data_IF_733759305968
#
_entry.id   IF_733759305968
#
_cell.length_a   1.000
_cell.length_b   1.000
_cell.length_c   1.000
_cell.angle_alpha   90.00
_cell.angle_beta   90.00
_cell.angle_gamma   90.00
#
_symmetry.space_group_name_H-M   'P 1'
#
loop_
_entity.id
_entity.type
_entity.pdbx_description
1 polymer ?
#
# COMPACT_ATOMS: atom_id res chain seq x y z
N UNK A 1 9.17 -17.30 -14.04
CA UNK A 1 8.89 -16.51 -13.48
C UNK A 1 9.16 -16.00 -12.18
N UNK A 2 9.99 -15.48 -11.93
CA UNK A 2 9.68 -14.88 -10.27
C UNK A 2 9.16 -13.94 -10.31
N UNK A 3 8.64 -13.22 -8.93
CA UNK A 3 8.24 -12.02 -9.05
C UNK A 3 9.29 -11.14 -8.16
N UNK A 4 9.62 -10.04 -8.49
CA UNK A 4 10.40 -9.25 -6.88
C UNK A 4 8.92 -8.38 -6.12
N UNK A 5 8.66 -8.03 -5.33
CA UNK A 5 8.24 -7.47 -4.56
C UNK A 5 9.17 -6.39 -4.27
N UNK A 6 9.02 -5.12 -4.43
CA UNK A 6 9.78 -4.20 -3.80
C UNK A 6 9.07 -3.26 -2.90
N UNK A 7 10.04 -3.26 -1.80
CA UNK A 7 9.56 -2.15 -0.61
C UNK A 7 10.32 -1.55 0.31
N UNK A 8 10.12 -0.46 -0.68
CA UNK A 8 11.20 0.95 -0.24
C UNK A 8 10.16 1.65 0.70
N UNK A 9 11.25 2.52 1.81
CA UNK A 9 10.38 3.40 2.29
C UNK A 9 11.84 4.63 2.55
N UNK A 10 11.30 5.41 1.52
CA UNK A 10 12.08 7.06 2.16
C UNK A 10 11.89 7.92 2.89
N UNK A 11 12.97 8.19 3.81
CA UNK A 11 13.29 8.83 4.83
C UNK A 11 12.43 10.05 4.93
N UNK A 12 11.82 10.86 3.89
CA UNK A 12 11.31 11.95 3.82
C UNK A 12 9.59 11.75 3.92
N UNK A 13 9.11 10.67 3.90
CA UNK A 13 7.96 10.29 3.76
C UNK A 13 7.65 10.13 5.01
N UNK A 14 8.17 10.23 6.62
CA UNK A 14 7.97 10.49 7.18
C UNK A 14 8.52 11.63 8.50
N UNK A 15 7.40 12.28 9.03
CA UNK A 15 7.58 13.35 9.93
C UNK A 15 8.86 13.21 11.06
N UNK A 16 9.03 11.79 11.52
CA UNK A 16 9.82 11.68 12.85
C UNK A 16 10.16 10.10 12.70
N UNK A 17 11.63 9.82 13.37
CA UNK A 17 12.16 8.44 13.53
C UNK A 17 11.04 7.25 13.60
N UNK A 18 10.06 7.89 14.77
CA UNK A 18 9.08 6.97 15.20
C UNK A 18 8.08 6.73 14.11
N UNK A 19 7.44 7.39 13.36
CA UNK A 19 6.45 7.70 12.02
C UNK A 19 7.39 6.65 11.12
N UNK A 20 8.89 7.10 10.77
CA UNK A 20 9.48 6.29 9.76
C UNK A 20 9.58 4.62 10.34
N UNK A 21 9.80 4.14 11.49
CA UNK A 21 9.90 3.04 11.69
C UNK A 21 8.39 2.52 11.91
N UNK A 22 7.14 3.16 12.25
CA UNK A 22 5.82 2.51 11.76
C UNK A 22 5.75 2.36 10.27
N UNK A 23 6.06 3.25 10.00
CA UNK A 23 6.15 2.97 8.21
C UNK A 23 6.29 1.89 7.49
N UNK A 24 7.73 2.05 8.04
CA UNK A 24 8.57 0.41 7.49
C UNK A 24 8.24 -1.09 7.74
N UNK A 25 7.52 -0.29 9.03
CA UNK A 25 7.15 -1.98 10.07
C UNK A 25 5.87 -2.49 8.80
N UNK A 26 4.66 -0.93 8.77
CA UNK A 26 3.61 -1.07 8.10
C UNK A 26 4.04 -1.98 6.68
N UNK A 27 4.39 -1.20 5.88
CA UNK A 27 4.69 -1.29 4.33
C UNK A 27 5.08 -2.82 4.23
N UNK A 28 6.21 -2.89 5.03
CA UNK A 28 6.48 -4.73 4.92
C UNK A 28 5.21 -5.79 5.25
N UNK A 29 4.69 -5.74 5.90
CA UNK A 29 3.50 -6.63 6.69
C UNK A 29 2.39 -6.61 5.36
N UNK A 30 2.08 -5.49 5.27
CA UNK A 30 0.79 -5.35 3.70
C UNK A 30 1.74 -5.98 2.56
N UNK A 31 2.99 -5.40 1.89
CA UNK A 31 3.36 -6.01 0.95
C UNK A 31 3.90 -7.83 0.95
N UNK A 32 4.08 -8.56 2.56
CA UNK A 32 3.56 -9.91 2.32
C UNK A 32 2.26 -10.53 2.27
N UNK A 33 1.89 -9.72 2.46
CA UNK A 33 0.18 -10.03 2.08
C UNK A 33 -0.05 -10.38 0.79
N UNK A 34 0.60 -9.20 -0.01
CA UNK A 34 0.55 -9.33 -1.18
C UNK A 34 1.19 -10.05 -2.09
N UNK A 35 2.49 -10.44 -1.71
CA UNK A 35 3.35 -11.77 -2.12
C UNK A 35 2.54 -13.24 -1.83
N UNK A 36 1.50 -13.02 -0.87
CA UNK A 36 1.36 -14.38 -0.10
C UNK A 36 -0.45 -14.27 -1.82
N UNK A 37 -0.52 -13.51 -1.70
CA UNK A 37 -1.65 -13.30 -2.87
C UNK A 37 -0.97 -13.66 -4.23
N UNK A 38 -0.28 -12.81 -4.36
CA UNK A 38 0.16 -13.38 -5.72
C UNK A 38 0.40 -14.78 -6.10
N UNK A 39 0.99 -15.66 -4.77
CA UNK A 39 1.52 -17.28 -4.81
C UNK A 39 -0.08 -17.96 -4.69
N UNK A 40 -0.53 -17.65 -3.78
CA UNK A 40 -2.21 -18.56 -3.89
C UNK A 40 -3.51 -17.84 -4.07
N UNK A 41 -3.43 -16.37 -4.48
CA UNK A 41 -4.97 -15.90 -4.16
C UNK A 41 -5.00 -14.63 -5.30
N UNK A 42 -4.20 -14.82 -6.30
CA UNK A 42 -4.38 -13.55 -7.64
C UNK A 42 -5.46 -13.22 -7.70
N UNK A 43 -6.50 -13.59 -7.70
CA UNK A 43 -7.72 -13.32 -8.06
C UNK A 43 -8.45 -11.87 -6.93
N UNK A 44 -7.82 -12.14 -6.16
CA UNK A 44 -7.76 -10.60 -4.64
C UNK A 44 -7.43 -9.59 -5.55
N UNK A 45 -6.01 -9.32 -5.77
CA UNK A 45 -5.26 -8.58 -6.35
C UNK A 45 -5.66 -8.15 -7.79
N UNK A 46 -6.52 -9.17 -8.10
CA UNK A 46 -7.43 -8.32 -9.76
C UNK A 46 -8.57 -7.04 -8.68
N UNK A 47 -9.12 -7.78 -8.22
CA UNK A 47 -10.20 -7.51 -7.64
C UNK A 47 -10.32 -5.91 -7.10
N UNK A 48 -9.09 -5.83 -6.34
CA UNK A 48 -8.78 -4.80 -6.02
C UNK A 48 -7.61 -3.64 -6.84
N UNK A 49 -7.48 -4.36 -8.33
CA UNK A 49 -7.21 -3.18 -9.20
C UNK A 49 -7.98 -1.92 -9.41
N UNK A 50 -7.06 -0.92 -9.15
CA UNK A 50 -7.99 0.45 -9.61
C UNK A 50 -8.55 1.14 -8.30
N UNK A 51 -8.61 0.65 -7.87
CA UNK A 51 -9.10 1.12 -6.35
C UNK A 51 -8.59 1.67 -5.71
N UNK A 52 -6.80 2.63 -5.91
CA UNK A 52 -6.34 2.87 -4.92
C UNK A 52 -5.84 3.00 -3.49
N UNK A 53 -5.79 1.47 -2.98
CA UNK A 53 -5.24 1.37 -2.20
C UNK A 53 -3.86 1.50 -2.10
N UNK A 54 -2.96 1.93 -1.07
CA UNK A 54 -2.09 2.24 -0.56
C UNK A 54 -1.27 1.29 0.51
N UNK A 55 0.08 1.25 0.27
CA UNK A 55 0.88 0.47 1.18
C UNK A 55 1.57 1.27 2.37
N UNK A 56 1.99 1.57 3.31
CA UNK A 56 1.95 2.18 4.50
C UNK A 56 1.45 2.93 5.53
N UNK A 57 0.77 4.07 4.57
CA UNK A 57 -0.10 4.77 4.87
C UNK A 57 -1.97 4.46 4.44
N UNK A 58 -2.99 5.29 5.35
CA UNK A 58 -4.01 4.87 4.54
C UNK A 58 -4.39 5.16 3.30
N UNK A 59 -5.15 4.44 2.89
CA UNK A 59 -5.46 4.42 1.41
C UNK A 59 -6.23 5.48 0.80
N UNK A 60 -5.89 5.98 -0.31
CA UNK A 60 -6.10 7.13 -1.12
C UNK A 60 -7.49 7.83 -1.10
N UNK A 61 -8.55 6.32 -0.72
CA UNK A 61 -9.47 6.36 -1.54
C UNK A 61 -9.82 6.15 -3.22
N UNK A 62 -10.94 5.63 -3.33
CA UNK A 62 -11.09 5.44 -4.71
C UNK A 62 -11.12 6.57 -5.70
N UNK A 63 -10.72 6.74 -7.09
CA UNK A 63 -10.77 8.04 -7.62
C UNK A 63 -12.49 8.38 -8.60
N UNK A 64 -13.60 7.57 -7.71
CA UNK A 64 -14.96 7.63 -8.01
C UNK A 64 -15.96 8.06 -7.27
N UNK A 65 -15.13 8.82 -6.25
CA UNK A 65 -16.19 9.77 -5.45
C UNK A 65 -15.79 11.38 -5.77
N UNK A 66 -17.11 11.86 -6.68
CA UNK A 66 -17.00 13.37 -6.73
C UNK A 66 -17.37 13.66 -5.54
N UNK A 67 -16.24 14.61 -4.51
CA UNK A 67 -16.40 14.90 -2.91
C UNK A 67 -14.88 15.43 -2.83
N UNK A 68 -14.82 16.64 -4.10
CA UNK A 68 -13.59 17.52 -3.54
C UNK A 68 -14.25 19.05 -3.78
N UNK A 69 -14.98 19.34 -2.43
CA UNK A 69 -15.32 20.61 -2.25
C UNK A 69 -15.32 20.71 -0.17
N UNK A 70 -15.35 21.84 -0.39
CA UNK A 70 -14.95 22.31 1.45
C UNK A 70 -13.86 21.22 1.90
N UNK A 71 -12.63 21.87 2.71
CA UNK A 71 -12.54 23.24 2.98
C UNK A 71 -11.33 23.87 2.18
#
# INVERSE_FOLDING_TARGET
>A
MTHIIEVFVHEEEASDDRELSWLMDSRSKEHAINAYDLLFRPERLQANAGKGLRQGFADAGSVDSREGIYH
#
